data_IF_917821920656
#
_entry.id   IF_917821920656
#
_cell.length_a   1.000
_cell.length_b   1.000
_cell.length_c   1.000
_cell.angle_alpha   90.00
_cell.angle_beta   90.00
_cell.angle_gamma   90.00
#
_symmetry.space_group_name_H-M   'P 1'
#
loop_
_entity.id
_entity.type
_entity.pdbx_description
1 polymer ?
#
# COMPACT_ATOMS: atom_id res chain seq x y z
N UNK A 1 11.43 -12.76 8.70
CA UNK A 1 11.22 -12.68 7.07
C UNK A 1 12.39 -13.80 6.69
N UNK A 2 13.29 -12.94 6.41
CA UNK A 2 14.76 -13.58 6.43
C UNK A 2 15.45 -14.45 7.02
N UNK A 3 14.86 -15.15 8.62
CA UNK A 3 14.98 -16.03 9.24
C UNK A 3 14.52 -17.34 8.37
N UNK A 4 13.04 -17.14 7.86
CA UNK A 4 12.02 -17.83 7.37
C UNK A 4 12.42 -18.02 5.65
N UNK A 5 13.09 -16.95 5.18
CA UNK A 5 13.42 -17.08 3.46
C UNK A 5 14.45 -16.46 3.76
N UNK A 6 15.74 -17.02 3.83
CA UNK A 6 17.36 -16.95 4.08
C UNK A 6 17.87 -16.91 2.36
N UNK A 7 17.38 -17.52 1.88
CA UNK A 7 17.66 -17.43 0.23
C UNK A 7 16.62 -17.42 -1.07
N UNK A 8 16.71 -17.11 -1.87
CA UNK A 8 15.94 -16.63 -3.03
C UNK A 8 15.12 -18.65 -3.51
N UNK A 9 15.98 -19.37 -3.72
CA UNK A 9 15.86 -21.11 -3.41
C UNK A 9 14.45 -20.85 -2.28
N UNK A 10 14.31 -20.82 -1.64
CA UNK A 10 13.55 -21.40 -0.30
C UNK A 10 12.55 -20.02 -0.58
N UNK A 11 12.53 -19.35 -0.82
CA UNK A 11 11.37 -18.34 -1.37
C UNK A 11 10.44 -18.84 -2.61
N UNK A 12 10.93 -19.39 -3.29
CA UNK A 12 10.89 -19.97 -4.59
C UNK A 12 9.99 -21.25 -4.50
N UNK A 13 10.33 -21.85 -3.49
CA UNK A 13 9.69 -23.17 -3.22
C UNK A 13 8.69 -22.97 -2.35
N UNK A 14 8.61 -21.85 -1.34
CA UNK A 14 7.85 -21.67 -0.59
C UNK A 14 6.48 -21.48 -0.82
N UNK A 15 5.35 -21.79 -0.68
CA UNK A 15 3.99 -22.45 -0.83
C UNK A 15 3.49 -20.78 -0.88
N UNK A 16 2.36 -20.33 -1.70
CA UNK A 16 1.19 -18.66 -1.55
C UNK A 16 1.22 -18.14 -0.01
N UNK A 17 0.49 -19.19 0.48
CA UNK A 17 0.04 -19.50 2.16
C UNK A 17 1.33 -19.07 2.87
N UNK A 18 2.34 -19.73 3.03
CA UNK A 18 3.34 -19.57 3.88
C UNK A 18 3.96 -17.87 3.66
N UNK A 19 3.86 -17.49 2.85
CA UNK A 19 4.69 -16.01 1.95
C UNK A 19 3.69 -14.89 2.46
N UNK A 20 2.38 -15.46 2.26
CA UNK A 20 1.23 -14.00 2.83
C UNK A 20 0.80 -14.43 4.45
N UNK A 21 1.21 -15.74 4.80
CA UNK A 21 1.33 -15.65 6.50
C UNK A 21 2.69 -14.77 6.82
N UNK A 22 3.58 -14.81 6.72
CA UNK A 22 4.63 -14.07 6.77
C UNK A 22 4.49 -12.69 6.40
N UNK A 23 3.98 -12.18 5.20
CA UNK A 23 3.64 -10.81 4.78
C UNK A 23 2.38 -10.15 5.65
N UNK A 24 1.84 -10.87 6.44
CA UNK A 24 0.83 -10.88 7.36
C UNK A 24 0.76 -9.61 8.30
N UNK A 25 0.16 -8.36 7.77
CA UNK A 25 -0.05 -7.14 8.26
C UNK A 25 1.08 -5.95 7.88
N UNK A 26 1.68 -6.25 6.80
CA UNK A 26 2.14 -5.42 5.74
C UNK A 26 1.08 -4.26 4.69
N UNK A 27 -0.16 -4.74 4.43
CA UNK A 27 -0.01 -4.74 3.56
C UNK A 27 0.44 -4.81 2.03
N UNK A 28 -0.50 -4.41 0.98
CA UNK A 28 -0.33 -4.69 -0.16
C UNK A 28 0.39 -5.86 -0.76
N UNK A 29 -0.49 -7.00 -0.33
CA UNK A 29 -0.22 -8.31 -0.45
C UNK A 29 0.36 -8.81 -1.85
N UNK A 30 0.03 -8.02 -3.07
CA UNK A 30 0.42 -8.31 -4.11
C UNK A 30 1.94 -8.09 -4.36
N UNK A 31 2.32 -7.53 -3.75
CA UNK A 31 4.18 -7.72 -3.50
C UNK A 31 4.55 -8.33 -2.90
N UNK A 32 3.71 -9.00 -1.65
CA UNK A 32 4.46 -11.17 -1.75
C UNK A 32 4.67 -11.49 -2.76
N UNK A 33 3.40 -11.69 -2.97
CA UNK A 33 3.36 -12.35 -4.29
C UNK A 33 4.26 -12.37 -5.17
N UNK A 34 4.08 -11.23 -5.59
CA UNK A 34 5.01 -10.54 -6.86
C UNK A 34 6.74 -10.86 -6.30
N UNK A 35 6.95 -10.92 -5.48
CA UNK A 35 8.25 -11.22 -4.97
C UNK A 35 8.71 -12.37 -4.85
N UNK A 36 7.68 -13.58 -4.35
CA UNK A 36 7.99 -14.87 -4.56
C UNK A 36 8.10 -15.75 -6.07
N UNK A 37 7.42 -14.62 -7.22
CA UNK A 37 7.20 -14.91 -8.26
C UNK A 37 8.45 -14.36 -9.45
N UNK A 38 9.04 -13.30 -8.76
CA UNK A 38 10.56 -12.75 -8.96
C UNK A 38 11.81 -13.79 -8.76
N UNK A 39 11.67 -14.37 -7.31
CA UNK A 39 12.10 -15.15 -6.77
C UNK A 39 12.92 -16.95 -7.74
N UNK A 40 11.24 -17.26 -7.93
CA UNK A 40 11.22 -18.31 -9.22
C UNK A 40 11.87 -17.88 -9.87
N UNK A 41 11.17 -16.62 -10.66
CA UNK A 41 11.94 -16.44 -12.53
C UNK A 41 13.28 -16.67 -11.61
N UNK A 42 13.68 -16.06 -10.99
CA UNK A 42 15.21 -16.05 -10.76
C UNK A 42 16.02 -17.54 -10.66
N UNK A 43 15.37 -18.19 -9.85
CA UNK A 43 16.00 -19.50 -9.87
C UNK A 43 15.90 -20.23 -11.05
N UNK A 44 14.30 -19.97 -11.88
CA UNK A 44 14.24 -20.97 -13.06
C UNK A 44 14.81 -20.53 -14.29
N UNK A 45 14.85 -19.29 -14.46
CA UNK A 45 15.74 -18.56 -15.99
C UNK A 45 16.94 -17.81 -15.45
N UNK A 46 17.57 -17.70 -14.40
CA UNK A 46 18.85 -16.95 -14.70
C UNK A 46 19.59 -17.70 -13.76
N UNK A 47 19.50 -19.21 -13.54
CA UNK A 47 20.11 -19.76 -12.68
C UNK A 47 20.53 -19.88 -10.93
N UNK A 48 19.29 -18.89 -10.72
CA UNK A 48 20.00 -18.64 -8.91
C UNK A 48 20.54 -17.10 -8.78
N UNK A 49 21.12 -16.56 -9.92
CA UNK A 49 21.94 -15.47 -9.62
C UNK A 49 20.84 -14.24 -10.51
N UNK A 50 20.77 -13.11 -9.55
CA UNK A 50 20.55 -11.94 -9.76
C UNK A 50 21.40 -11.15 -10.39
N UNK A 51 20.53 -10.78 -11.40
CA UNK A 51 21.59 -9.98 -12.55
C UNK A 51 22.18 -8.78 -12.08
N UNK A 52 22.87 -7.89 -12.28
CA UNK A 52 23.59 -6.61 -11.97
C UNK A 52 23.04 -5.21 -12.58
N UNK A 53 22.54 -5.46 -13.90
CA UNK A 53 22.26 -4.59 -14.35
C UNK A 53 21.07 -4.01 -14.10
N UNK A 54 20.23 -2.74 -14.46
CA UNK A 54 18.59 -1.93 -14.74
C UNK A 54 17.76 -2.87 -15.56
N UNK A 55 18.59 -2.69 -16.88
CA UNK A 55 17.92 -3.73 -17.79
C UNK A 55 17.09 -4.98 -18.01
N UNK A 56 18.28 -5.66 -16.77
CA UNK A 56 18.05 -7.09 -16.86
C UNK A 56 16.95 -7.31 -15.58
N UNK A 57 17.32 -6.59 -14.23
CA UNK A 57 16.54 -6.08 -13.39
C UNK A 57 14.69 -6.38 -13.45
N UNK A 58 15.11 -5.21 -14.73
CA UNK A 58 13.16 -4.84 -14.80
C UNK A 58 12.62 -6.13 -15.24
N UNK A 59 13.31 -7.09 -16.05
CA UNK A 59 12.54 -8.09 -16.88
C UNK A 59 12.23 -8.86 -15.83
N UNK A 60 12.45 -9.23 -14.43
CA UNK A 60 11.98 -9.80 -13.13
C UNK A 60 10.41 -9.13 -12.90
N UNK A 61 9.65 -10.25 -12.53
CA UNK A 61 8.30 -9.94 -12.24
C UNK A 61 8.24 -9.05 -10.81
N UNK A 62 7.43 -8.12 -10.40
CA UNK A 62 7.50 -7.50 -9.25
C UNK A 62 8.85 -6.20 -9.05
N UNK A 63 9.92 -6.17 -9.85
CA UNK A 63 11.05 -5.10 -9.82
C UNK A 63 10.56 -3.89 -10.56
N UNK A 64 10.16 -3.18 -10.40
CA UNK A 64 9.99 -1.24 -11.27
C UNK A 64 11.33 -0.86 -11.16
N UNK A 65 11.58 0.33 -11.31
CA UNK A 65 12.66 1.49 -12.04
C UNK A 65 13.24 1.13 -10.57
N UNK A 66 12.65 2.06 -9.80
CA UNK A 66 13.08 2.41 -7.99
C UNK A 66 13.89 1.13 -7.37
N UNK A 67 12.91 -0.44 -7.35
CA UNK A 67 13.29 -1.21 -7.19
C UNK A 67 14.79 -1.84 -7.80
N UNK A 68 14.95 -1.78 -9.11
CA UNK A 68 16.20 -2.13 -9.98
C UNK A 68 17.15 -1.33 -9.89
N UNK A 69 17.00 -0.07 -9.64
CA UNK A 69 18.23 1.20 -8.97
C UNK A 69 18.34 0.70 -7.98
N UNK A 70 17.61 0.65 -6.87
CA UNK A 70 17.85 0.30 -5.85
C UNK A 70 19.18 -1.42 -5.33
N UNK A 71 18.50 -2.08 -6.34
CA UNK A 71 19.58 -3.25 -6.46
C UNK A 71 20.78 -3.62 -7.04
N UNK A 72 20.53 -2.81 -8.27
CA UNK A 72 21.93 -2.14 -8.87
C UNK A 72 23.09 -1.50 -8.40
N UNK A 73 22.52 -0.38 -8.01
CA UNK A 73 23.35 0.36 -7.12
C UNK A 73 24.06 0.19 -5.62
N UNK A 74 22.93 -0.36 -4.95
CA UNK A 74 23.24 -0.93 -3.37
C UNK A 74 24.41 -2.30 -3.34
N UNK A 75 23.47 -3.26 -4.66
CA UNK A 75 24.28 -4.53 -4.52
C UNK A 75 25.08 -5.30 -5.15
N UNK A 76 25.30 -4.19 -6.50
CA UNK A 76 26.38 -4.09 -7.46
C UNK A 76 26.83 -3.11 -8.06
N UNK A 77 27.14 -2.34 -7.13
CA UNK A 77 27.84 -0.76 -7.36
C UNK A 77 27.74 -0.47 -8.61
N UNK A 78 26.40 -0.38 -9.30
CA UNK A 78 26.39 0.13 -10.65
C UNK A 78 25.71 1.44 -10.77
N UNK A 79 25.95 2.48 -11.40
CA UNK A 79 25.76 3.62 -11.51
C UNK A 79 24.66 3.97 -11.91
N UNK A 80 23.14 3.40 -11.40
CA UNK A 80 22.05 3.51 -11.40
C UNK A 80 21.22 4.39 -10.91
N UNK A 81 20.55 5.52 -10.89
CA UNK A 81 19.55 6.38 -9.94
C UNK A 81 18.63 5.37 -9.93
N UNK A 82 18.48 6.36 -8.20
CA UNK A 82 16.64 5.83 -8.29
C UNK A 82 15.64 7.07 -7.81
N UNK A 83 14.47 6.77 -7.38
CA UNK A 83 13.52 7.62 -7.03
C UNK A 83 12.16 7.24 -6.77
N UNK A 84 12.17 7.60 -5.04
CA UNK A 84 11.26 7.01 -4.65
C UNK A 84 10.20 8.61 -4.06
N UNK A 85 9.63 8.46 -3.16
CA UNK A 85 8.65 9.45 -2.72
C UNK A 85 9.53 10.43 -1.71
N UNK A 86 10.38 9.70 -1.02
CA UNK A 86 11.44 10.60 -0.44
C UNK A 86 11.88 11.43 -1.02
N UNK A 87 12.92 10.99 -2.17
CA UNK A 87 13.81 11.70 -3.18
C UNK A 87 12.78 12.76 -4.58
N UNK A 88 11.73 12.33 -4.45
CA UNK A 88 10.89 13.77 -5.43
C UNK A 88 10.98 15.09 -4.42
N UNK A 89 10.33 14.89 -2.96
CA UNK A 89 10.45 15.88 -1.98
C UNK A 89 11.70 16.51 -1.88
N UNK A 90 12.68 15.59 -1.66
CA UNK A 90 14.31 16.06 -1.36
C UNK A 90 14.06 17.06 -2.74
N UNK A 91 14.42 16.29 -3.90
CA UNK A 91 14.49 17.33 -5.49
C UNK A 91 13.67 17.97 -5.54
N UNK A 92 12.05 18.41 -5.37
CA UNK A 92 11.38 19.44 -4.82
C UNK A 92 11.97 20.35 -4.52
N UNK A 93 12.24 20.15 -3.33
CA UNK A 93 12.68 21.37 -1.98
C UNK A 93 14.10 22.18 -2.80
N UNK A 94 15.08 21.08 -3.00
CA UNK A 94 16.26 21.34 -3.43
C UNK A 94 16.11 22.69 -5.01
N UNK A 95 15.09 22.13 -5.82
CA UNK A 95 15.23 22.99 -7.19
C UNK A 95 14.21 24.09 -7.02
N UNK A 96 13.42 24.13 -5.87
CA UNK A 96 11.96 24.87 -5.86
C UNK A 96 11.03 24.81 -6.64
N UNK A 97 10.78 23.28 -7.13
CA UNK A 97 9.94 22.49 -8.05
C UNK A 97 8.73 22.39 -7.30
N UNK A 98 7.56 23.10 -7.46
CA UNK A 98 6.27 23.60 -7.09
C UNK A 98 5.22 22.61 -8.22
N UNK A 99 5.37 21.80 -8.10
CA UNK A 99 4.42 20.66 -8.62
C UNK A 99 3.94 19.07 -7.97
N UNK A 100 2.88 18.81 -8.27
CA UNK A 100 2.62 17.37 -7.55
C UNK A 100 3.51 15.86 -7.69
N UNK A 101 3.74 15.30 -6.96
CA UNK A 101 4.28 14.34 -7.07
C UNK A 101 4.43 13.16 -7.84
N UNK A 102 3.08 13.34 -8.13
CA UNK A 102 2.46 12.30 -9.53
C UNK A 102 2.31 12.78 -11.03
N UNK A 103 2.60 14.05 -10.87
CA UNK A 103 2.88 14.75 -12.14
C UNK A 103 4.28 13.53 -12.95
N UNK A 104 3.88 13.22 -14.50
CA UNK A 104 4.41 12.39 -14.93
C UNK A 104 5.94 13.54 -15.16
N UNK A 105 5.70 15.09 -15.90
CA UNK A 105 6.84 15.64 -15.92
C UNK A 105 7.71 15.62 -14.82
N UNK A 106 7.30 15.90 -13.63
CA UNK A 106 7.73 16.13 -12.32
C UNK A 106 8.67 14.95 -11.66
N UNK A 107 8.29 13.52 -12.41
CA UNK A 107 8.84 12.55 -11.92
C UNK A 107 9.90 12.07 -13.16
N UNK A 108 9.71 12.76 -14.28
CA UNK A 108 10.84 12.52 -15.41
C UNK A 108 11.89 13.41 -14.97
N UNK A 109 11.87 14.55 -14.41
CA UNK A 109 12.92 15.62 -13.99
C UNK A 109 13.31 15.05 -12.84
N UNK A 110 13.34 14.47 -11.82
CA UNK A 110 13.58 13.96 -10.60
C UNK A 110 14.51 12.24 -11.01
N UNK A 111 14.35 11.82 -11.63
CA UNK A 111 15.07 10.99 -12.40
C UNK A 111 16.01 11.24 -13.83
N UNK A 112 16.18 12.57 -14.10
CA UNK A 112 16.96 13.26 -14.63
C UNK A 112 18.13 13.69 -13.53
N UNK A 113 17.47 14.42 -12.84
CA UNK A 113 18.73 15.05 -11.74
C UNK A 113 19.28 14.00 -10.77
N UNK A 114 18.67 13.24 -10.17
CA UNK A 114 19.06 11.72 -10.32
C UNK A 114 20.12 11.14 -10.41
N UNK A 115 20.23 10.87 -11.95
CA UNK A 115 21.32 10.59 -12.97
C UNK A 115 22.26 11.35 -12.99
N UNK A 116 22.37 12.94 -12.61
CA UNK A 116 23.20 13.64 -13.14
C UNK A 116 23.89 14.09 -11.43
N UNK A 117 23.43 13.68 -10.72
CA UNK A 117 24.02 13.84 -9.22
C UNK A 117 24.60 12.92 -8.95
N UNK A 118 24.25 12.11 -8.86
CA UNK A 118 24.78 10.43 -8.42
C UNK A 118 26.03 10.11 -8.77
N UNK A 119 26.95 10.05 -7.31
CA UNK A 119 27.95 9.38 -7.13
C UNK A 119 28.62 8.30 -8.57
N UNK A 120 29.58 8.53 -9.37
CA UNK A 120 29.71 7.01 -9.40
C UNK A 120 30.69 6.39 -9.09
N UNK A 121 31.24 6.38 -8.28
CA UNK A 121 32.38 5.97 -7.19
C UNK A 121 31.75 5.04 -6.05
N UNK A 122 30.69 5.84 -5.57
CA UNK A 122 29.32 5.38 -4.46
C UNK A 122 27.97 5.45 -4.35
N UNK A 123 27.77 4.73 -6.23
CA UNK A 123 26.59 4.82 -6.31
C UNK A 123 25.14 4.36 -5.30
N UNK A 124 25.52 3.07 -4.55
CA UNK A 124 24.60 3.11 -3.18
C UNK A 124 24.40 3.34 -2.50
N UNK A 125 25.89 4.25 -1.48
CA UNK A 125 26.07 4.77 -0.68
C UNK A 125 25.02 6.24 -0.97
N UNK A 126 25.36 6.99 -2.21
CA UNK A 126 24.84 7.98 -2.29
C UNK A 126 23.31 7.47 -2.48
N UNK A 127 22.73 7.23 -2.75
CA UNK A 127 21.36 6.25 -3.05
C UNK A 127 20.62 6.12 -1.90
N UNK A 128 21.41 5.56 -0.91
CA UNK A 128 20.78 5.76 0.67
C UNK A 128 21.08 6.63 0.89
N UNK A 129 21.66 7.92 1.03
CA UNK A 129 21.99 8.78 1.77
C UNK A 129 21.13 9.92 1.36
N UNK A 130 20.80 9.80 -0.18
CA UNK A 130 19.41 10.90 -0.53
C UNK A 130 18.44 9.95 0.07
N UNK A 131 17.84 8.93 0.33
CA UNK A 131 16.54 8.39 0.87
C UNK A 131 16.47 8.58 2.27
N UNK A 132 17.69 8.19 2.93
CA UNK A 132 17.87 9.31 4.12
C UNK A 132 17.67 10.22 4.71
N UNK A 133 18.12 11.15 3.38
CA UNK A 133 18.15 12.92 4.24
C UNK A 133 16.64 12.91 3.82
N UNK A 134 15.89 12.60 3.52
CA UNK A 134 14.28 12.27 2.93
C UNK A 134 13.69 11.66 3.98
N UNK A 135 13.69 10.90 4.80
CA UNK A 135 13.39 9.87 5.71
C UNK A 135 13.40 10.50 6.92
N UNK A 136 14.81 11.60 7.15
CA UNK A 136 15.25 11.85 8.83
C UNK A 136 15.31 13.16 8.62
N UNK A 137 15.69 13.99 8.05
CA UNK A 137 15.80 15.45 7.88
C UNK A 137 15.11 15.78 7.12
N UNK A 138 14.77 16.02 5.72
CA UNK A 138 13.65 16.74 5.26
C UNK A 138 12.42 16.30 4.77
N UNK A 139 11.73 15.66 6.55
CA UNK A 139 10.35 15.13 6.49
C UNK A 139 9.10 15.87 5.83
N UNK A 140 8.15 15.11 5.10
CA UNK A 140 7.11 15.77 5.30
C UNK A 140 6.27 17.08 5.69
N UNK A 141 6.64 17.11 7.08
CA UNK A 141 5.54 18.55 8.03
C UNK A 141 6.73 19.09 9.20
N UNK A 142 7.81 18.32 9.30
CA UNK A 142 8.74 19.06 10.52
C UNK A 142 10.14 19.10 9.78
N UNK A 143 9.94 19.54 8.74
CA UNK A 143 11.95 19.28 7.95
C UNK A 143 12.69 20.14 8.95
N UNK A 144 14.01 19.22 9.24
CA UNK A 144 14.67 19.77 9.71
C UNK A 144 15.96 20.65 8.88
N UNK A 145 15.46 21.70 8.39
CA UNK A 145 16.63 22.26 7.56
C UNK A 145 17.78 22.77 8.47
N UNK A 146 17.96 23.31 9.56
CA UNK A 146 19.15 23.69 10.53
C UNK A 146 20.07 22.34 10.43
N UNK A 147 20.05 21.62 10.61
CA UNK A 147 20.83 20.06 10.56
C UNK A 147 21.08 19.96 9.19
N UNK A 148 20.06 20.43 8.25
CA UNK A 148 20.50 19.54 6.81
C UNK A 148 21.93 19.36 6.21
N UNK A 149 22.42 18.96 5.74
CA UNK A 149 23.66 18.59 5.50
C UNK A 149 24.02 19.67 3.77
N UNK A 150 22.68 19.89 3.17
CA UNK A 150 22.77 20.59 1.75
C UNK A 150 21.85 21.50 1.64
N UNK A 151 21.61 22.21 2.95
CA UNK A 151 20.87 23.39 2.96
C UNK A 151 20.95 24.74 2.11
N UNK A 152 23.08 24.63 1.99
CA UNK A 152 22.96 25.34 1.46
C UNK A 152 22.75 25.57 0.27
N UNK A 153 22.43 24.82 -0.42
CA UNK A 153 22.29 24.47 -1.99
C UNK A 153 20.71 24.50 -2.42
N UNK A 154 20.07 24.48 -1.20
CA UNK A 154 18.36 24.02 -0.90
C UNK A 154 17.76 25.64 -1.55
N UNK A 155 17.52 25.53 -2.64
CA UNK A 155 16.51 26.95 -3.25
C UNK A 155 15.30 27.00 -2.21
N UNK A 156 14.33 25.99 -2.09
CA UNK A 156 12.92 26.04 -0.96
C UNK A 156 13.63 26.71 0.36
N UNK A 157 14.80 26.51 1.18
CA UNK A 157 15.12 27.00 1.88
C UNK A 157 15.32 28.23 2.03
N UNK A 158 16.43 29.07 0.84
CA UNK A 158 17.02 30.06 0.55
C UNK A 158 15.63 31.23 0.53
N UNK A 159 14.69 30.21 0.12
CA UNK A 159 13.25 31.09 -0.40
C UNK A 159 12.69 31.65 0.75
N UNK A 160 12.63 30.48 1.61
CA UNK A 160 12.07 30.60 2.88
C UNK A 160 12.55 31.54 4.11
N UNK A 161 13.57 31.60 3.88
CA UNK A 161 14.83 32.59 4.36
C UNK A 161 14.26 33.96 4.21
N UNK A 162 13.49 33.88 2.77
CA UNK A 162 13.81 35.52 1.82
C UNK A 162 14.16 36.05 1.25
N UNK A 163 15.47 35.13 0.53
CA UNK A 163 16.18 35.54 -0.54
C UNK A 163 15.66 34.99 -1.71
N UNK A 164 15.91 36.26 -2.80
CA UNK A 164 15.56 36.29 -4.05
C UNK A 164 16.46 35.30 -5.37
N UNK A 165 15.90 34.26 -5.59
CA UNK A 165 16.26 33.60 -6.60
C UNK A 165 16.80 34.12 -7.67
N UNK A 166 18.00 34.45 -8.18
CA UNK A 166 18.73 34.27 -9.52
C UNK A 166 17.79 33.74 -10.69
N UNK A 167 17.27 34.32 -11.49
CA UNK A 167 16.22 33.59 -12.50
C UNK A 167 17.52 32.96 -13.54
N UNK A 168 18.70 33.63 -13.98
CA UNK A 168 19.68 33.10 -14.79
C UNK A 168 19.55 31.55 -15.01
N UNK A 169 19.79 30.98 -13.59
CA UNK A 169 20.13 29.88 -13.60
C UNK A 169 19.13 28.81 -13.75
N UNK A 170 17.74 29.30 -14.07
CA UNK A 170 16.43 28.22 -15.15
C UNK A 170 16.44 28.35 -16.35
N UNK A 171 17.06 29.27 -17.19
CA UNK A 171 17.28 29.62 -19.16
C UNK A 171 18.23 28.80 -18.92
N UNK A 172 19.17 28.22 -18.59
CA UNK A 172 20.25 27.57 -19.02
C UNK A 172 20.14 26.46 -19.71
N UNK A 173 19.36 25.46 -19.11
CA UNK A 173 18.67 24.10 -19.38
C UNK A 173 17.30 24.39 -20.99
N UNK A 174 17.10 25.74 -21.53
CA UNK A 174 16.37 26.08 -22.89
C UNK A 174 17.28 25.55 -23.77
N UNK A 175 18.41 25.03 -23.56
CA UNK A 175 19.46 25.59 -24.59
C UNK A 175 19.14 24.34 -26.08
N UNK A 176 18.44 23.41 -25.89
CA UNK A 176 18.30 21.97 -27.14
C UNK A 176 16.84 21.64 -27.25
N UNK A 177 16.24 22.81 -27.56
CA UNK A 177 15.11 22.39 -28.80
C UNK A 177 14.75 23.74 -29.58
N UNK A 178 15.23 24.29 -30.26
CA UNK A 178 14.94 25.29 -31.13
C UNK A 178 13.41 24.94 -31.80
N UNK A 179 12.28 25.24 -31.18
CA UNK A 179 11.18 25.57 -31.72
C UNK A 179 10.50 26.88 -31.17
N UNK A 180 9.63 27.50 -31.44
CA UNK A 180 9.40 28.69 -30.79
C UNK A 180 7.98 28.66 -30.23
N UNK A 181 8.49 28.54 -28.85
CA UNK A 181 7.50 28.49 -27.63
C UNK A 181 7.35 29.58 -26.89
N UNK A 182 5.69 30.45 -27.35
CA UNK A 182 5.50 31.54 -26.09
C UNK A 182 6.28 31.60 -25.18
N UNK A 183 6.11 32.52 -24.99
CA UNK A 183 6.54 33.29 -23.00
C UNK A 183 5.49 32.63 -22.05
N UNK A 184 5.02 31.14 -22.74
CA UNK A 184 4.38 30.75 -21.79
C UNK A 184 5.15 29.93 -20.00
N UNK A 185 4.95 30.43 -19.10
CA UNK A 185 5.73 30.06 -17.90
C UNK A 185 6.03 28.55 -17.77
N UNK A 186 7.36 28.31 -17.69
CA UNK A 186 7.59 26.61 -17.53
C UNK A 186 6.49 26.08 -16.66
N UNK A 187 5.85 24.84 -17.08
CA UNK A 187 4.77 24.33 -16.15
C UNK A 187 5.24 23.42 -15.15
N UNK A 188 6.69 23.67 -14.61
CA UNK A 188 7.19 22.82 -13.75
C UNK A 188 7.64 23.65 -12.26
N UNK A 189 8.03 24.81 -13.03
CA UNK A 189 8.51 26.02 -11.63
C UNK A 189 7.77 26.77 -11.02
N UNK A 190 6.50 26.81 -10.87
CA UNK A 190 5.43 27.80 -11.01
C UNK A 190 5.10 27.70 -9.43
N UNK A 191 5.79 28.76 -8.57
CA UNK A 191 5.26 28.83 -7.32
C UNK A 191 5.66 30.35 -6.77
N UNK A 192 6.63 30.56 -7.44
CA UNK A 192 7.33 31.67 -6.73
C UNK A 192 7.39 33.49 -7.87
N UNK A 193 6.23 33.10 -8.76
CA UNK A 193 6.59 34.63 -9.63
C UNK A 193 5.51 34.63 -9.83
N UNK A 194 5.35 36.19 -9.28
CA UNK A 194 4.24 37.12 -9.45
C UNK A 194 3.42 36.80 -10.93
N UNK A 195 2.27 37.73 -11.07
CA UNK A 195 1.90 38.16 -12.61
C UNK A 195 2.87 38.97 -13.62
N UNK A 196 3.98 39.63 -12.93
CA UNK A 196 4.72 40.50 -13.20
C UNK A 196 6.42 39.17 -13.59
N UNK A 197 6.34 38.75 -13.30
CA UNK A 197 7.64 37.63 -13.32
C UNK A 197 8.96 37.44 -12.15
N UNK A 198 8.60 38.40 -11.52
CA UNK A 198 9.16 38.51 -10.19
C UNK A 198 9.88 37.31 -9.20
N UNK A 199 10.49 36.86 -9.03
CA UNK A 199 11.11 35.46 -7.77
C UNK A 199 10.48 35.94 -6.47
N UNK A 200 9.78 35.66 -5.82
CA UNK A 200 9.72 35.74 -4.45
C UNK A 200 8.99 36.88 -3.82
N UNK A 201 7.84 36.84 -4.66
CA UNK A 201 7.04 38.06 -4.11
C UNK A 201 5.38 37.29 -3.62
N UNK A 202 5.53 36.09 -2.93
CA UNK A 202 4.37 35.51 -2.62
C UNK A 202 5.51 34.34 -1.12
N UNK A 203 5.50 34.89 -0.05
CA UNK A 203 6.14 33.77 0.93
C UNK A 203 5.85 32.83 1.01
N UNK A 204 6.82 31.98 1.02
CA UNK A 204 6.69 30.25 0.76
C UNK A 204 7.69 29.45 2.08
N UNK A 205 7.14 28.67 2.00
CA UNK A 205 8.02 27.65 2.96
C UNK A 205 8.58 26.56 2.54
N UNK A 206 9.30 25.75 3.18
CA UNK A 206 10.34 24.68 2.39
C UNK A 206 9.30 23.30 2.25
N UNK A 207 7.81 23.50 3.11
CA UNK A 207 6.83 22.62 3.15
C UNK A 207 5.56 22.33 1.96
N UNK A 208 6.00 23.69 1.29
CA UNK A 208 5.10 24.07 0.31
C UNK A 208 5.36 23.50 -1.46
N UNK A 209 6.66 22.82 -0.76
CA UNK A 209 7.49 21.92 -2.26
C UNK A 209 7.55 20.51 -1.93
N UNK A 210 7.27 19.70 -2.53
CA UNK A 210 5.99 19.66 -3.86
C UNK A 210 4.76 20.16 -3.21
N UNK A 211 4.29 20.58 -3.95
CA UNK A 211 2.75 20.92 -4.25
C UNK A 211 2.01 19.25 -3.91
N UNK A 212 1.23 19.91 -2.55
CA UNK A 212 0.29 18.45 -1.86
C UNK A 212 -0.75 18.49 -2.69
N UNK A 213 -1.14 17.31 -3.23
CA UNK A 213 -2.27 16.56 -3.76
C UNK A 213 -3.07 17.02 -3.33
N UNK A 214 -4.78 17.45 -3.73
CA UNK A 214 -6.30 17.44 -3.48
C UNK A 214 -6.33 16.32 -2.65
N UNK A 215 -6.85 16.08 -1.89
CA UNK A 215 -7.26 14.47 -1.66
C UNK A 215 -8.81 14.43 -1.92
N UNK A 216 -9.42 13.64 -2.76
CA UNK A 216 -10.02 13.01 -3.43
C UNK A 216 -11.20 11.82 -2.46
N UNK A 217 -11.97 12.71 -2.48
CA UNK A 217 -13.12 11.73 -1.33
C UNK A 217 -13.51 9.99 -1.96
N UNK A 218 -12.60 9.01 -0.80
CA UNK A 218 -12.73 7.59 -1.11
C UNK A 218 -13.67 6.92 -1.06
N UNK A 219 -13.65 6.39 -2.28
CA UNK A 219 -15.54 5.64 -2.19
C UNK A 219 -15.85 4.51 -1.41
N UNK A 220 -17.35 4.29 -0.69
CA UNK A 220 -17.38 3.64 0.19
C UNK A 220 -18.05 2.76 -0.07
N UNK A 221 -17.49 1.31 0.73
CA UNK A 221 -18.43 0.01 -0.05
C UNK A 221 -18.73 -0.71 1.54
N UNK A 222 -19.87 -1.27 1.29
CA UNK A 222 -21.00 -1.75 2.30
C UNK A 222 -20.59 -3.08 3.10
N UNK A 223 -20.15 -4.10 3.67
CA UNK A 223 -20.50 -5.41 3.52
C UNK A 223 -21.06 -5.93 4.96
N UNK A 224 -22.00 -6.71 4.93
CA UNK A 224 -22.30 -8.01 5.74
C UNK A 224 -21.25 -8.90 5.86
N UNK A 225 -20.37 -8.80 7.05
CA UNK A 225 -19.40 -9.84 7.35
C UNK A 225 -20.21 -10.45 8.49
N UNK A 226 -20.32 -11.78 8.34
CA UNK A 226 -21.09 -13.24 9.08
C UNK A 226 -19.43 -14.04 9.58
N UNK A 227 -19.36 -13.84 10.81
CA UNK A 227 -18.55 -14.93 11.20
C UNK A 227 -19.34 -15.63 11.77
N UNK A 228 -18.99 -17.25 10.82
CA UNK A 228 -20.08 -18.28 11.63
C UNK A 228 -18.81 -19.01 12.49
N UNK A 229 -19.69 -19.67 13.45
CA UNK A 229 -18.81 -20.34 14.77
C UNK A 229 -19.62 -21.34 14.86
N UNK A 230 -18.79 -22.23 15.39
CA UNK A 230 -19.13 -23.53 16.35
C UNK A 230 -18.27 -24.06 17.12
N UNK A 231 -18.79 -24.05 18.48
CA UNK A 231 -18.39 -24.26 19.91
C UNK A 231 -18.36 -25.64 20.63
N UNK A 232 -17.06 -26.23 20.04
CA UNK A 232 -16.84 -27.31 20.52
C UNK A 232 -15.91 -27.89 21.89
N UNK A 233 -16.95 -27.88 22.99
CA UNK A 233 -16.32 -28.39 24.04
C UNK A 233 -14.65 -27.56 24.68
N UNK A 234 -14.43 -26.74 23.94
CA UNK A 234 -13.11 -26.11 24.74
C UNK A 234 -12.66 -24.99 23.41
N UNK A 235 -12.83 -25.28 22.31
CA UNK A 235 -11.81 -24.28 21.30
C UNK A 235 -13.30 -24.23 20.53
N UNK A 236 -13.47 -22.95 20.26
CA UNK A 236 -14.59 -22.16 19.13
C UNK A 236 -13.74 -22.91 17.80
N UNK A 237 -14.79 -23.25 16.57
CA UNK A 237 -13.96 -22.93 15.32
C UNK A 237 -14.85 -21.70 14.26
N UNK A 238 -14.18 -21.56 13.35
CA UNK A 238 -15.16 -19.98 12.50
C UNK A 238 -14.49 -20.62 11.03
N UNK A 239 -15.54 -20.14 10.24
CA UNK A 239 -15.75 -20.63 8.97
C UNK A 239 -15.33 -19.44 8.22
N UNK A 240 -13.64 -20.00 7.37
CA UNK A 240 -13.33 -18.98 6.72
C UNK A 240 -13.19 -19.45 5.21
N UNK A 241 -13.24 -18.46 4.25
CA UNK A 241 -13.33 -18.55 2.99
C UNK A 241 -12.00 -17.65 2.41
N UNK A 242 -11.52 -18.67 1.58
CA UNK A 242 -10.14 -18.11 0.88
C UNK A 242 -10.92 -17.37 -0.53
N UNK A 243 -10.15 -15.97 -0.58
CA UNK A 243 -10.81 -14.56 -1.62
C UNK A 243 -10.08 -15.56 -2.98
N UNK A 244 -10.91 -15.07 -3.95
CA UNK A 244 -10.18 -15.41 -5.54
C UNK A 244 -8.66 -14.83 -5.67
N UNK A 245 -8.02 -15.62 -6.40
CA UNK A 245 -6.46 -15.30 -6.88
C UNK A 245 -6.19 -13.88 -7.23
N UNK A 246 -7.25 -13.18 -7.73
CA UNK A 246 -7.62 -11.78 -8.59
C UNK A 246 -8.07 -10.79 -7.59
N UNK A 247 -7.61 -9.71 -7.68
CA UNK A 247 -8.66 -8.50 -6.89
C UNK A 247 -8.10 -8.17 -5.46
N UNK A 248 -8.91 -7.13 -4.75
CA UNK A 248 -8.59 -6.39 -3.80
C UNK A 248 -8.59 -7.62 -2.25
N UNK A 249 -6.78 -7.80 -1.68
CA UNK A 249 -6.64 -8.83 -0.95
C UNK A 249 -6.79 -10.46 -1.55
N UNK A 250 -6.52 -10.65 -2.69
CA UNK A 250 -6.19 -11.71 -3.34
C UNK A 250 -5.78 -13.05 -2.70
N UNK A 251 -6.48 -14.13 -2.92
CA UNK A 251 -5.55 -15.36 -2.11
C UNK A 251 -5.88 -15.66 -0.27
N UNK A 252 -6.40 -14.35 -0.10
CA UNK A 252 -6.60 -13.91 1.50
C UNK A 252 -7.72 -14.70 2.17
N UNK A 253 -7.49 -15.37 3.65
CA UNK A 253 -8.63 -15.48 4.06
C UNK A 253 -9.49 -14.54 4.56
N UNK A 254 -10.67 -14.51 4.96
CA UNK A 254 -11.90 -13.74 5.24
C UNK A 254 -12.92 -14.19 5.90
N UNK A 255 -14.02 -13.85 6.59
CA UNK A 255 -15.22 -14.60 7.14
C UNK A 255 -15.98 -14.05 6.02
N UNK A 256 -16.93 -14.69 5.92
CA UNK A 256 -17.87 -14.61 5.14
C UNK A 256 -18.55 -13.08 4.51
N UNK A 257 -18.27 -12.78 3.54
CA UNK A 257 -18.52 -11.11 3.47
C UNK A 257 -19.60 -11.04 2.72
N UNK A 258 -20.59 -9.89 2.47
CA UNK A 258 -21.90 -9.86 1.27
C UNK A 258 -21.22 -8.40 1.11
N UNK A 259 -21.38 -8.24 -0.34
CA UNK A 259 -21.31 -6.59 -0.66
C UNK A 259 -23.01 -6.02 -0.45
N UNK A 260 -23.10 -5.19 0.03
CA UNK A 260 -24.67 -4.40 0.43
C UNK A 260 -24.50 -3.14 -0.85
N UNK A 261 -25.46 -2.64 -1.22
CA UNK A 261 -26.14 -1.93 -2.09
C UNK A 261 -25.88 -0.65 -1.32
N UNK A 262 -25.91 -0.72 -0.13
CA UNK A 262 -26.34 0.79 0.76
C UNK A 262 -26.09 0.13 2.61
N UNK A 263 -25.93 1.75 2.93
CA UNK A 263 -25.73 1.63 4.26
C UNK A 263 -27.27 1.46 5.26
N UNK A 264 -27.59 1.31 5.59
CA UNK A 264 -28.72 1.30 7.09
C UNK A 264 -28.34 1.34 8.28
N UNK A 265 -28.73 2.30 8.55
CA UNK A 265 -29.22 3.23 10.32
C UNK A 265 -29.44 2.48 11.06
N UNK A 266 -30.20 1.38 10.91
CA UNK A 266 -31.26 0.09 11.61
C UNK A 266 -30.19 -1.00 11.48
N UNK A 267 -29.31 -1.40 11.18
CA UNK A 267 -28.33 -2.32 11.22
C UNK A 267 -28.76 -3.55 9.67
N UNK A 268 -28.52 -4.65 10.24
CA UNK A 268 -28.77 -6.12 8.51
C UNK A 268 -30.22 -6.50 8.88
N UNK A 269 -31.13 -5.47 9.49
CA UNK A 269 -32.46 -5.56 9.27
C UNK A 269 -33.26 -5.66 7.58
N UNK A 270 -32.92 -4.41 7.01
CA UNK A 270 -32.98 -4.30 5.32
C UNK A 270 -32.86 -5.11 4.84
N UNK A 271 -31.24 -5.51 5.13
CA UNK A 271 -30.63 -6.51 4.16
C UNK A 271 -31.00 -8.63 4.36
N UNK A 272 -32.12 -8.51 5.16
CA UNK A 272 -32.27 -9.91 5.96
C UNK A 272 -32.34 -10.49 4.67
N UNK A 273 -33.32 -10.14 3.19
CA UNK A 273 -33.32 -10.89 2.26
C UNK A 273 -32.05 -11.30 1.56
N UNK A 274 -31.25 -10.32 0.79
CA UNK A 274 -29.66 -10.36 0.36
C UNK A 274 -29.33 -11.40 1.42
N UNK A 275 -28.86 -10.90 2.84
CA UNK A 275 -28.47 -12.12 3.35
C UNK A 275 -28.84 -13.84 3.56
N UNK A 276 -30.04 -13.50 3.40
CA UNK A 276 -30.28 -15.26 3.62
C UNK A 276 -29.81 -15.76 1.62
N UNK A 277 -30.17 -15.10 0.99
CA UNK A 277 -29.90 -15.56 -0.87
C UNK A 277 -28.78 -15.80 -0.57
N UNK A 278 -27.91 -15.15 -0.36
CA UNK A 278 -25.99 -15.37 0.29
C UNK A 278 -25.85 -16.35 0.53
N UNK A 279 -26.86 -17.24 1.99
CA UNK A 279 -26.09 -17.89 2.75
C UNK A 279 -26.82 -19.01 1.78
N UNK A 280 -28.12 -19.56 1.44
CA UNK A 280 -28.18 -20.15 0.77
C UNK A 280 -27.10 -20.70 -0.86
N UNK A 281 -26.70 -19.61 -1.15
CA UNK A 281 -26.24 -19.60 -2.50
C UNK A 281 -24.56 -20.29 -2.16
N UNK A 282 -23.91 -20.27 -0.71
CA UNK A 282 -22.85 -20.01 -0.24
C UNK A 282 -22.69 -21.62 0.50
N UNK A 283 -23.98 -21.62 1.21
CA UNK A 283 -23.78 -22.92 2.23
C UNK A 283 -24.83 -23.79 1.87
N UNK A 284 -25.57 -23.67 1.07
CA UNK A 284 -26.39 -24.48 0.82
C UNK A 284 -28.32 -24.08 1.80
N UNK A 285 -29.13 -25.19 0.95
CA UNK A 285 -30.13 -24.45 1.72
C UNK A 285 -30.21 -24.99 3.43
N UNK A 286 -30.99 -24.42 4.21
CA UNK A 286 -30.95 -25.12 5.72
C UNK A 286 -30.55 -24.76 6.46
N UNK A 287 -29.31 -23.75 6.39
CA UNK A 287 -28.77 -22.93 7.21
C UNK A 287 -28.89 -21.76 8.38
N UNK A 288 -30.16 -21.56 7.51
CA UNK A 288 -31.36 -20.26 8.16
C UNK A 288 -32.43 -20.61 8.61
N UNK A 289 -33.01 -21.93 8.16
CA UNK A 289 -34.21 -22.67 8.30
C UNK A 289 -34.54 -23.79 9.91
N UNK A 290 -33.51 -23.47 10.31
CA UNK A 290 -32.89 -24.71 11.29
C UNK A 290 -33.28 -23.78 12.85
N UNK A 291 -34.34 -24.44 13.56
CA UNK A 291 -34.03 -24.35 14.97
C UNK A 291 -32.28 -24.32 15.51
N UNK A 292 -31.41 -24.21 14.98
CA UNK A 292 -29.97 -24.28 14.92
C UNK A 292 -28.93 -23.56 14.84
N UNK A 293 -29.42 -22.33 14.26
CA UNK A 293 -28.59 -21.22 14.42
C UNK A 293 -29.17 -20.49 15.17
N UNK A 294 -28.32 -19.13 15.78
CA UNK A 294 -28.59 -18.06 16.54
C UNK A 294 -27.51 -16.87 15.56
N UNK A 295 -28.18 -15.65 15.57
CA UNK A 295 -27.48 -14.47 14.97
C UNK A 295 -27.31 -13.80 16.33
N UNK A 296 -25.99 -12.91 16.35
CA UNK A 296 -25.79 -11.82 17.63
C UNK A 296 -25.15 -10.79 16.86
N UNK A 297 -25.75 -9.22 16.85
CA UNK A 297 -24.96 -8.47 16.26
C UNK A 297 -23.89 -7.97 16.83
N UNK A 298 -22.85 -7.63 16.28
CA UNK A 298 -21.22 -7.05 16.67
C UNK A 298 -21.33 -5.66 17.13
N UNK A 299 -21.62 -5.33 15.31
CA UNK A 299 -21.71 -3.78 14.56
C UNK A 299 -20.97 -3.23 13.87
N UNK A 300 -20.43 -2.17 13.59
CA UNK A 300 -19.74 -1.44 13.12
C UNK A 300 -18.55 -1.46 12.53
N UNK A 301 -17.57 -1.73 11.83
CA UNK A 301 -16.43 -2.18 11.82
C UNK A 301 -16.15 -1.54 10.31
N UNK A 302 -14.89 -0.28 10.82
CA UNK A 302 -14.51 0.48 9.76
C UNK A 302 -13.03 0.06 9.55
N UNK A 303 -12.89 -0.15 8.04
CA UNK A 303 -11.25 -0.68 7.59
C UNK A 303 -10.90 0.97 6.54
N UNK A 304 -10.55 1.37 6.29
CA UNK A 304 -9.93 2.38 5.67
C UNK A 304 -8.74 1.88 4.58
N UNK A 305 -8.74 1.35 2.99
CA UNK A 305 -7.51 0.88 2.14
C UNK A 305 -6.95 2.59 1.72
N UNK A 306 -5.89 2.29 0.68
CA UNK A 306 -5.28 3.50 0.16
C UNK A 306 -6.58 4.33 -0.80
N UNK A 307 -7.31 3.25 -1.41
CA UNK A 307 -8.21 3.85 -2.69
C UNK A 307 -9.63 3.74 -2.31
N UNK A 308 -9.88 2.86 -0.83
CA UNK A 308 -11.21 2.71 -0.97
C UNK A 308 -11.54 2.73 0.97
N UNK A 309 -12.72 2.92 1.25
CA UNK A 309 -13.32 2.59 3.18
C UNK A 309 -14.09 1.83 2.89
N UNK A 310 -14.18 0.12 3.89
CA UNK A 310 -15.00 -0.52 3.93
C UNK A 310 -15.75 -0.42 5.25
N UNK A 311 -17.12 0.09 5.16
CA UNK A 311 -17.79 -0.31 6.27
C UNK A 311 -18.74 -1.54 6.45
N UNK A 312 -18.24 -2.31 7.65
CA UNK A 312 -18.50 -4.28 7.64
C UNK A 312 -19.75 -4.02 9.26
N UNK A 313 -20.83 -3.99 8.15
CA UNK A 313 -21.59 -4.34 9.69
C UNK A 313 -21.30 -5.99 10.08
N UNK A 314 -20.66 -6.36 11.11
CA UNK A 314 -20.76 -7.30 11.70
C UNK A 314 -21.83 -8.34 12.17
N UNK A 315 -22.19 -9.56 12.28
CA UNK A 315 -22.73 -10.27 13.03
C UNK A 315 -22.01 -11.60 12.91
N UNK A 316 -22.21 -12.08 14.22
CA UNK A 316 -21.93 -13.47 14.41
C UNK A 316 -23.03 -14.42 14.17
N UNK A 317 -22.99 -15.53 13.70
CA UNK A 317 -23.44 -16.89 13.44
C UNK A 317 -23.23 -18.05 14.54
N UNK A 318 -24.03 -18.12 15.29
CA UNK A 318 -24.08 -19.47 15.83
C UNK A 318 -24.86 -21.12 15.57
N UNK A 319 -23.40 -21.69 15.19
CA UNK A 319 -24.31 -23.12 14.90
C UNK A 319 -23.99 -24.33 15.35
N UNK A 320 -24.60 -25.43 16.00
CA UNK A 320 -24.86 -26.23 16.23
C UNK A 320 -24.17 -27.36 15.77
N UNK A 321 -23.40 -27.70 15.06
CA UNK A 321 -22.46 -28.56 13.70
C UNK A 321 -22.19 -27.93 13.12
N UNK A 322 -21.10 -28.46 12.80
CA UNK A 322 -20.29 -28.14 11.06
C UNK A 322 -20.88 -28.72 10.15
N UNK A 323 -22.02 -29.99 9.98
CA UNK A 323 -22.62 -30.52 8.88
C UNK A 323 -23.55 -29.99 8.36
N UNK A 324 -24.33 -28.84 9.20
CA UNK A 324 -24.97 -27.72 8.80
C UNK A 324 -24.55 -26.88 7.80
N UNK A 325 -23.29 -26.70 7.33
CA UNK A 325 -22.66 -26.06 5.88
C UNK A 325 -22.76 -26.69 5.05
N UNK A 326 -23.11 -27.03 3.80
CA UNK A 326 -22.98 -27.53 2.57
C UNK A 326 -22.43 -26.69 1.67
N UNK A 327 -21.25 -26.90 1.98
CA UNK A 327 -20.17 -26.31 0.29
C UNK A 327 -20.97 -26.03 -1.30
N UNK A 328 -21.53 -24.63 -1.43
CA UNK A 328 -21.95 -24.57 -2.72
C UNK A 328 -20.92 -24.28 -3.51
N UNK A 329 -20.09 -24.44 -4.75
CA UNK A 329 -19.20 -23.81 -5.37
C UNK A 329 -18.07 -23.74 -4.81
N UNK A 330 -16.66 -23.41 -5.98
CA UNK A 330 -15.37 -23.60 -6.18
C UNK A 330 -15.22 -22.65 -5.51
N UNK A 331 -15.38 -22.13 -4.38
CA UNK A 331 -14.60 -21.44 -3.21
C UNK A 331 -14.12 -22.26 -2.11
N UNK A 332 -12.82 -21.96 -1.70
CA UNK A 332 -12.24 -22.62 -0.70
C UNK A 332 -12.79 -22.12 0.48
N UNK A 333 -13.17 -23.63 1.33
CA UNK A 333 -13.29 -22.81 2.46
C UNK A 333 -12.41 -23.90 3.79
N UNK A 334 -12.70 -23.31 4.67
CA UNK A 334 -11.62 -24.53 5.98
C UNK A 334 -12.26 -23.40 6.90
N UNK A 335 -12.61 -24.87 8.16
CA UNK A 335 -13.34 -24.38 8.98
C UNK A 335 -11.80 -24.23 10.30
N UNK A 336 -11.37 -22.99 10.82
CA UNK A 336 -10.36 -22.72 11.25
C UNK A 336 -10.35 -22.30 13.19
N UNK A 337 -9.53 -22.76 13.64
CA UNK A 337 -9.30 -22.28 15.22
C UNK A 337 -8.32 -21.34 15.13
N UNK A 338 -8.82 -20.44 16.35
CA UNK A 338 -7.81 -19.35 16.65
C UNK A 338 -5.85 -19.35 16.25
N UNK A 339 -5.78 -20.62 16.50
CA UNK A 339 -4.12 -20.74 16.29
C UNK A 339 -3.93 -21.18 14.48
N UNK A 340 -5.08 -21.60 14.00
CA UNK A 340 -4.89 -21.47 12.58
C UNK A 340 -4.34 -20.40 11.78
N UNK A 341 -5.78 -19.45 12.40
CA UNK A 341 -6.12 -17.97 11.66
C UNK A 341 -4.78 -17.22 12.12
N UNK A 342 -4.17 -17.43 12.96
CA UNK A 342 -2.75 -17.39 13.44
C UNK A 342 -1.92 -17.18 12.07
N UNK A 343 -1.67 -18.99 11.94
CA UNK A 343 -1.10 -19.55 11.37
C UNK A 343 -0.98 -19.14 9.76
N UNK A 344 -1.99 -18.81 9.19
CA UNK A 344 -2.23 -18.69 7.86
C UNK A 344 -1.97 -17.15 7.99
N UNK A 345 -2.52 -16.29 8.91
CA UNK A 345 -2.25 -14.77 8.66
C UNK A 345 -3.10 -14.15 8.20
N UNK A 346 -4.23 -13.90 8.91
CA UNK A 346 -5.68 -12.96 8.37
C UNK A 346 -5.21 -11.80 8.31
N UNK A 347 -6.10 -11.26 7.35
CA UNK A 347 -6.13 -9.41 7.10
C UNK A 347 -6.49 -8.81 8.27
N UNK A 348 -5.83 -7.38 8.17
CA UNK A 348 -6.29 -6.23 9.61
C UNK A 348 -7.43 -6.31 9.66
N UNK A 349 -8.12 -6.12 8.50
CA UNK A 349 -9.94 -5.69 8.38
C UNK A 349 -10.57 -7.33 9.44
N UNK A 350 -10.24 -8.05 8.97
CA UNK A 350 -10.61 -9.13 9.83
C UNK A 350 -9.96 -9.53 11.09
N UNK A 351 -9.24 -9.75 11.09
CA UNK A 351 -8.78 -9.42 12.61
C UNK A 351 -9.48 -8.57 13.64
N UNK A 352 -10.16 -7.42 13.04
CA UNK A 352 -10.67 -6.08 13.72
C UNK A 352 -12.19 -6.62 14.07
N UNK A 353 -12.88 -7.72 12.87
CA UNK A 353 -13.93 -8.62 12.91
C UNK A 353 -13.99 -9.19 14.03
N UNK A 354 -12.72 -10.12 13.75
CA UNK A 354 -12.44 -11.27 14.81
C UNK A 354 -12.58 -10.75 16.19
N UNK A 355 -11.45 -9.62 16.34
CA UNK A 355 -11.55 -8.95 18.29
C UNK A 355 -12.85 -8.61 18.51
N UNK A 356 -13.54 -7.73 17.85
CA UNK A 356 -15.00 -7.07 17.91
C UNK A 356 -16.15 -8.69 18.36
N UNK A 357 -16.12 -9.73 17.91
CA UNK A 357 -16.90 -11.00 18.38
C UNK A 357 -16.19 -11.03 19.34
N UNK A 358 -14.83 -11.70 19.90
CA UNK A 358 -14.22 -11.58 21.46
C UNK A 358 -14.59 -11.17 22.70
N UNK A 359 -15.02 -9.31 21.94
CA UNK A 359 -15.06 -8.59 22.90
C UNK A 359 -16.62 -9.05 23.23
N UNK A 360 -17.57 -9.29 22.27
CA UNK A 360 -19.18 -9.26 22.29
C UNK A 360 -19.41 -10.63 23.32
N UNK A 361 -18.89 -11.89 22.83
CA UNK A 361 -19.23 -12.97 23.42
C UNK A 361 -18.59 -13.13 25.17
N UNK A 362 -17.50 -12.45 25.17
CA UNK A 362 -17.10 -11.70 26.50
C UNK A 362 -18.15 -11.30 26.86
N UNK A 363 -18.58 -10.15 26.81
CA UNK A 363 -20.16 -9.76 27.37
C UNK A 363 -21.25 -10.04 27.72
N UNK A 364 -21.43 -11.35 26.82
CA UNK A 364 -22.58 -11.97 26.98
C UNK A 364 -22.46 -13.24 28.19
N UNK A 365 -21.34 -13.65 28.23
CA UNK A 365 -21.23 -14.46 29.33
C UNK A 365 -20.92 -14.14 30.69
N UNK A 366 -20.71 -12.72 30.75
CA UNK A 366 -20.93 -11.88 31.97
C UNK A 366 -21.91 -11.46 32.29
N UNK A 367 -23.10 -11.01 31.91
CA UNK A 367 -24.94 -11.28 31.88
C UNK A 367 -25.30 -12.42 32.25
#
# INVERSE_FOLDING_TARGET
>A
WMEKFPTLGVLAAASEEEVNAAWAGLGYYSRARRLREGAAHVRDRLGGQIPSTTEELLKIPGIGPYTAGAISSISFNQTAPLVDGNVIRVFSRLRAINNTANNSSMTKLCWDLAGKVLDPQHPGDFNQALMELGATICTPKNADCQSCPVKSICKAKALADGNELEVSTLQKFRKREETAISKSACKVCMHCIDENGSPGAIPCDVHDFPKKKEKKEKPVEYYCVSVITVDGGGCSRYLMLKRPAQGLLAGQWEFPSLLLDSYANSGLGPHRAAIAKFFEEKFGPGLLDSDSFKTVPIGDIQHVFSHKKHVMMAQQVLIASTDLISPCGDQEMEWMDPERMKTVGITTNMKKVYEAVLKTSKKIKMK
#
